data_IF_656872809326
#
_entry.id   IF_656872809326
#
_cell.length_a   1.000
_cell.length_b   1.000
_cell.length_c   1.000
_cell.angle_alpha   90.00
_cell.angle_beta   90.00
_cell.angle_gamma   90.00
#
_symmetry.space_group_name_H-M   'P 1'
#
loop_
_entity.id
_entity.type
_entity.pdbx_description
1 polymer ?
#
# COMPACT_ATOMS: atom_id res chain seq x y z
N UNK A 1 -12.46 -15.91 -4.89
CA UNK A 1 -11.18 -15.09 -4.74
C UNK A 1 -9.81 -15.74 -5.99
N UNK A 2 -9.77 -17.02 -5.83
CA UNK A 2 -8.46 -17.50 -6.91
C UNK A 2 -8.81 -16.81 -8.31
N UNK A 3 -10.03 -16.92 -8.87
CA UNK A 3 -10.58 -16.41 -10.03
C UNK A 3 -9.89 -14.52 -10.25
N UNK A 4 -10.26 -14.04 -9.00
CA UNK A 4 -10.01 -12.11 -9.03
C UNK A 4 -8.03 -12.34 -9.36
N UNK A 5 -7.68 -13.53 -8.67
CA UNK A 5 -6.70 -13.11 -8.10
C UNK A 5 -5.44 -13.91 -9.61
N UNK A 6 -5.93 -14.56 -10.36
CA UNK A 6 -5.74 -14.96 -11.58
C UNK A 6 -5.88 -13.88 -12.55
N UNK A 7 -6.70 -12.91 -12.46
CA UNK A 7 -7.35 -11.66 -13.45
C UNK A 7 -6.81 -10.65 -13.12
N UNK A 8 -6.41 -10.42 -11.92
CA UNK A 8 -5.46 -8.91 -11.76
C UNK A 8 -3.36 -9.65 -11.90
N UNK A 9 -3.29 -10.96 -11.46
CA UNK A 9 -2.02 -11.13 -12.49
C UNK A 9 -1.77 -11.03 -13.57
N UNK A 10 -2.93 -11.63 -14.30
CA UNK A 10 -2.99 -11.10 -16.26
C UNK A 10 -3.15 -10.17 -16.53
N UNK A 11 -3.87 -9.12 -15.32
CA UNK A 11 -3.92 -7.60 -16.12
C UNK A 11 -2.69 -6.79 -16.03
N UNK A 12 -2.13 -7.44 -14.34
CA UNK A 12 -0.63 -6.48 -13.86
C UNK A 12 0.41 -7.59 -14.37
N UNK A 13 0.65 -8.10 -15.44
CA UNK A 13 1.52 -9.33 -15.39
C UNK A 13 2.96 -8.80 -14.45
N UNK A 14 3.99 -9.29 -13.68
CA UNK A 14 5.29 -9.16 -12.96
C UNK A 14 6.08 -8.38 -13.68
N UNK A 15 6.40 -9.36 -14.89
CA UNK A 15 7.49 -8.55 -15.79
C UNK A 15 7.55 -7.51 -16.66
N UNK A 16 5.96 -6.43 -16.41
CA UNK A 16 5.82 -5.32 -16.99
C UNK A 16 5.13 -4.23 -15.98
N UNK A 17 5.07 -5.12 -14.54
CA UNK A 17 4.48 -4.06 -13.46
C UNK A 17 5.56 -3.92 -12.28
N UNK A 18 6.77 -4.52 -12.45
CA UNK A 18 7.46 -4.66 -11.42
C UNK A 18 8.90 -4.34 -12.05
N UNK A 19 9.67 -3.73 -11.02
CA UNK A 19 11.23 -3.14 -11.31
C UNK A 19 11.98 -4.79 -11.32
N UNK A 20 13.61 -4.63 -11.81
CA UNK A 20 14.21 -5.64 -12.21
C UNK A 20 14.72 -5.82 -10.38
N UNK A 21 14.31 -6.71 -9.72
CA UNK A 21 14.17 -7.91 -8.57
C UNK A 21 12.98 -7.81 -8.03
N UNK A 22 11.73 -7.76 -8.72
CA UNK A 22 10.30 -7.92 -8.21
C UNK A 22 9.69 -7.54 -7.11
N UNK A 23 10.51 -6.40 -6.23
CA UNK A 23 10.15 -6.31 -4.93
C UNK A 23 9.05 -4.99 -4.62
N UNK A 24 8.93 -4.34 -5.87
CA UNK A 24 8.35 -3.26 -5.98
C UNK A 24 7.23 -2.82 -7.32
N UNK A 25 5.91 -2.35 -7.05
CA UNK A 25 5.48 -1.92 -8.65
C UNK A 25 6.31 -0.78 -9.40
N UNK A 26 6.03 -0.96 -10.96
CA UNK A 26 6.90 0.17 -11.76
C UNK A 26 5.45 1.11 -11.85
N UNK A 27 5.97 1.95 -12.79
CA UNK A 27 5.36 3.44 -12.34
C UNK A 27 4.48 3.17 -14.40
N UNK A 28 4.72 1.69 -15.15
CA UNK A 28 4.30 1.60 -16.05
C UNK A 28 2.27 1.31 -16.11
N UNK A 29 1.98 1.04 -15.39
CA UNK A 29 0.35 0.89 -14.78
C UNK A 29 0.09 1.57 -14.10
N UNK A 30 -1.40 1.69 -13.64
CA UNK A 30 -1.68 2.86 -12.77
C UNK A 30 -2.09 2.09 -11.34
N UNK A 31 -1.38 0.88 -11.20
CA UNK A 31 -1.78 0.02 -9.89
C UNK A 31 -0.48 0.54 -9.13
N UNK A 32 0.88 0.11 -10.16
CA UNK A 32 1.73 1.15 -9.90
C UNK A 32 2.38 2.49 -9.48
N UNK A 33 1.57 3.32 -10.12
CA UNK A 33 1.44 4.56 -10.04
C UNK A 33 0.71 4.98 -8.80
N UNK A 34 -0.48 4.28 -8.33
CA UNK A 34 -1.20 4.27 -6.86
C UNK A 34 -0.03 4.03 -6.06
N UNK A 35 0.63 2.67 -6.15
CA UNK A 35 1.63 2.19 -5.00
C UNK A 35 2.91 3.25 -4.75
N UNK A 36 3.23 3.38 -5.75
CA UNK A 36 4.68 5.10 -5.63
C UNK A 36 4.08 6.14 -5.12
N UNK A 37 2.73 6.29 -5.21
CA UNK A 37 2.48 7.55 -4.60
C UNK A 37 2.44 7.47 -3.13
N UNK A 38 1.76 6.03 -2.78
CA UNK A 38 1.64 5.86 -1.22
C UNK A 38 3.17 5.86 -0.52
N UNK A 39 4.02 4.80 -1.04
CA UNK A 39 5.17 4.94 -0.58
C UNK A 39 6.25 6.10 -1.01
N UNK A 40 5.62 7.11 -1.79
CA UNK A 40 6.71 8.23 -1.94
C UNK A 40 6.83 9.41 -0.95
N UNK A 41 4.97 9.47 -0.40
CA UNK A 41 4.79 9.80 0.62
C UNK A 41 4.80 9.47 2.11
N UNK A 42 5.09 8.46 2.09
CA UNK A 42 6.29 7.82 3.25
C UNK A 42 7.68 8.12 3.40
N UNK A 43 8.47 7.73 2.60
CA UNK A 43 9.45 8.01 2.19
C UNK A 43 10.08 9.93 2.35
N UNK A 44 9.34 10.68 2.06
CA UNK A 44 9.33 12.49 1.91
C UNK A 44 9.07 12.38 3.04
N UNK A 45 8.17 11.52 4.18
CA UNK A 45 7.94 12.31 5.74
C UNK A 45 6.97 12.99 5.83
N UNK A 46 5.81 12.41 4.46
CA UNK A 46 5.11 13.90 4.49
C UNK A 46 3.69 12.80 5.22
N UNK A 47 4.06 11.85 5.62
CA UNK A 47 2.61 11.34 6.67
C UNK A 47 3.17 10.42 7.54
N UNK A 48 3.74 11.73 8.55
CA UNK A 48 4.44 10.95 9.86
C UNK A 48 3.11 10.33 10.62
N UNK A 49 1.86 10.20 10.35
CA UNK A 49 0.97 8.98 10.95
C UNK A 49 1.38 7.62 10.67
N UNK A 50 2.44 7.39 9.63
CA UNK A 50 3.09 6.01 8.72
C UNK A 50 4.27 5.98 10.02
N UNK A 51 4.82 6.77 10.76
CA UNK A 51 5.56 6.45 12.00
C UNK A 51 5.73 5.32 12.86
N UNK A 52 5.05 4.61 12.61
CA UNK A 52 5.03 3.32 13.51
C UNK A 52 5.95 2.19 13.85
N UNK A 53 7.34 2.59 13.95
CA UNK A 53 8.36 2.22 14.40
C UNK A 53 9.21 1.06 13.28
N UNK A 54 8.71 0.94 12.15
CA UNK A 54 8.84 -0.09 11.11
C UNK A 54 9.26 0.49 9.68
N UNK A 55 10.32 -0.02 8.75
CA UNK A 55 10.64 0.81 7.73
C UNK A 55 9.66 0.36 6.35
N UNK A 56 9.03 -0.83 7.08
CA UNK A 56 7.95 -1.72 5.68
C UNK A 56 6.65 -0.80 6.06
N UNK A 57 6.61 0.17 6.40
CA UNK A 57 4.82 0.69 6.89
C UNK A 57 4.29 0.97 5.83
N UNK A 58 5.23 2.22 5.10
CA UNK A 58 4.98 2.59 3.32
C UNK A 58 4.71 1.29 2.42
N UNK A 59 5.46 0.11 2.54
CA UNK A 59 5.34 -0.88 1.45
C UNK A 59 3.70 -1.60 2.59
N UNK A 60 3.79 -1.76 3.41
CA UNK A 60 2.30 -2.56 3.87
C UNK A 60 1.26 -1.63 3.28
N UNK A 61 1.18 -0.26 3.79
CA UNK A 61 0.30 0.51 3.33
C UNK A 61 -0.06 0.42 1.80
N UNK A 62 1.03 0.56 0.43
CA UNK A 62 0.85 0.57 -0.40
C UNK A 62 0.14 -1.12 -1.08
N UNK A 63 0.59 -1.69 -0.55
CA UNK A 63 0.42 -3.23 -1.31
C UNK A 63 -1.16 -3.27 -0.45
N UNK A 64 -1.52 -2.97 0.86
CA UNK A 64 -2.97 -3.04 1.31
C UNK A 64 -3.94 -2.52 0.64
N UNK A 65 -3.16 -0.81 0.41
CA UNK A 65 -4.16 -0.52 -1.28
C UNK A 65 -4.40 -0.50 -2.47
N UNK A 66 -3.44 -1.12 -2.88
CA UNK A 66 -3.66 -1.99 -4.06
C UNK A 66 -4.39 -3.16 -4.45
N UNK A 67 -3.89 -3.72 -3.41
CA UNK A 67 -4.84 -4.85 -3.37
C UNK A 67 -5.59 -4.73 -3.17
N UNK A 68 -6.76 -3.91 -2.80
CA UNK A 68 -8.22 -3.60 -2.22
C UNK A 68 -8.61 -3.01 -2.96
N UNK A 69 -7.92 -1.68 -3.66
CA UNK A 69 -8.51 -1.16 -4.70
C UNK A 69 -8.93 -1.41 -5.90
N UNK A 70 -7.92 -2.30 -6.27
CA UNK A 70 -7.44 -3.31 -7.50
C UNK A 70 -8.91 -4.97 -7.61
N UNK A 71 -9.46 -5.03 -6.18
CA UNK A 71 -10.19 -6.48 -5.73
C UNK A 71 -9.41 -7.58 -6.28
N UNK A 72 -8.13 -7.67 -6.04
CA UNK A 72 -7.08 -8.58 -6.50
C UNK A 72 -7.08 -9.90 -6.13
N UNK A 73 -8.10 -10.07 -4.81
CA UNK A 73 -8.76 -11.00 -4.34
C UNK A 73 -7.60 -12.13 -3.40
N UNK A 74 -6.26 -11.04 -3.32
CA UNK A 74 -5.49 -11.60 -2.41
C UNK A 74 -5.25 -10.41 -1.33
N UNK A 75 -4.93 -11.11 -0.20
CA UNK A 75 -4.79 -9.87 1.10
C UNK A 75 -3.41 -9.88 1.53
N UNK A 76 -3.18 -8.86 2.20
CA UNK A 76 -1.85 -8.98 3.13
C UNK A 76 -2.24 -9.25 4.64
N UNK A 77 -1.28 -10.21 5.30
CA UNK A 77 -1.71 -10.41 6.54
C UNK A 77 -0.49 -10.27 7.37
N UNK A 78 -0.14 -9.57 8.37
CA UNK A 78 0.58 -9.72 9.72
C UNK A 78 0.40 -9.91 10.99
N UNK A 79 1.29 -10.18 11.76
CA UNK A 79 0.93 -11.12 13.35
C UNK A 79 0.84 -9.85 14.14
N UNK A 80 -0.43 -9.89 14.90
CA UNK A 80 -0.49 -8.47 16.10
C UNK A 80 0.46 -9.25 16.78
N UNK A 81 -0.16 -8.13 18.19
CA UNK A 81 0.88 -7.98 19.42
C UNK A 81 0.29 -9.27 20.21
N UNK A 82 -0.66 -10.70 19.50
CA UNK A 82 -1.23 -11.75 20.68
C UNK A 82 0.04 -12.71 19.52
N UNK A 83 0.20 -12.62 18.81
CA UNK A 83 1.07 -13.44 17.82
C UNK A 83 -0.01 -14.20 16.88
N UNK A 84 -1.21 -13.77 16.78
CA UNK A 84 -2.04 -13.79 15.41
C UNK A 84 -1.80 -13.47 14.44
N UNK A 85 -1.72 -14.35 12.97
CA UNK A 85 -1.58 -13.63 12.10
C UNK A 85 -3.18 -12.96 11.19
N UNK A 86 -3.36 -11.76 11.03
CA UNK A 86 -4.54 -10.83 11.27
C UNK A 86 -4.09 -9.92 9.59
N UNK A 87 -5.52 -10.52 8.83
CA UNK A 87 -5.25 -9.53 7.59
C UNK A 87 -5.42 -7.82 7.95
N UNK A 88 -4.45 -7.42 6.93
CA UNK A 88 -4.30 -5.91 6.57
C UNK A 88 -5.23 -5.28 5.68
N UNK A 89 -5.95 -4.05 5.91
CA UNK A 89 -6.99 -3.40 5.17
C UNK A 89 -6.10 -1.94 5.42
N UNK A 90 -6.29 -1.40 4.24
CA UNK A 90 -5.98 0.19 4.32
C UNK A 90 -6.92 1.10 4.34
N UNK A 91 -6.79 1.93 5.52
CA UNK A 91 -7.58 2.73 5.80
C UNK A 91 -7.09 4.35 5.17
N UNK A 92 -8.32 4.87 5.15
CA UNK A 92 -8.08 6.75 4.72
C UNK A 92 -7.66 7.48 5.92
N UNK A 93 -7.02 8.48 5.97
CA UNK A 93 -6.76 9.22 6.63
C UNK A 93 -6.18 10.93 6.21
N UNK A 94 -7.31 11.63 6.74
CA UNK A 94 -6.79 13.11 6.36
C UNK A 94 -5.34 13.60 7.25
N UNK A 95 -4.17 14.32 6.30
CA UNK A 95 -2.92 14.66 7.03
C UNK A 95 -3.02 16.50 6.16
N UNK A 96 -2.19 17.14 6.85
CA UNK A 96 -2.41 18.51 6.80
C UNK A 96 -0.91 18.79 6.80
N UNK A 97 -0.20 18.73 5.55
CA UNK A 97 1.58 19.12 5.32
C UNK A 97 1.41 20.29 6.27
N UNK A 98 1.93 20.55 7.23
CA UNK A 98 2.85 21.78 7.90
C UNK A 98 3.12 22.86 6.75
N UNK A 99 4.53 22.55 6.47
CA UNK A 99 5.18 22.91 5.44
C UNK A 99 4.70 23.56 4.21
N UNK A 100 3.94 23.17 3.73
CA UNK A 100 3.10 23.84 2.20
C UNK A 100 1.77 24.46 2.29
N UNK A 101 2.04 24.81 3.68
CA UNK A 101 1.03 26.16 3.68
C UNK A 101 -0.43 25.80 3.72
N UNK A 102 -0.67 24.24 4.66
CA UNK A 102 -1.59 23.54 5.07
C UNK A 102 -2.38 23.23 3.83
N UNK A 103 -1.56 22.79 2.97
CA UNK A 103 -2.07 21.58 2.33
C UNK A 103 -2.18 20.14 2.65
N UNK A 104 -3.89 19.96 2.75
CA UNK A 104 -4.41 18.41 2.47
C UNK A 104 -4.09 17.15 1.61
N UNK A 105 -3.34 16.52 2.09
CA UNK A 105 -3.39 15.42 1.36
C UNK A 105 -4.21 13.78 2.51
N UNK A 106 -4.58 13.18 1.52
CA UNK A 106 -5.37 11.55 1.88
C UNK A 106 -4.12 10.81 1.77
N UNK A 107 -3.86 10.59 3.32
CA UNK A 107 -2.83 8.97 3.46
C UNK A 107 -3.80 7.88 3.50
N UNK A 108 -3.16 6.56 3.30
CA UNK A 108 -3.70 4.95 3.25
C UNK A 108 -2.54 4.59 4.25
N UNK A 109 -3.32 4.35 5.84
CA UNK A 109 -2.28 2.99 6.53
C UNK A 109 -3.00 2.07 6.37
N UNK A 110 -2.07 0.67 6.13
CA UNK A 110 -2.13 -0.53 6.69
C UNK A 110 -2.74 -0.50 7.63
N UNK A 111 -3.72 -1.51 8.49
CA UNK A 111 -4.33 -1.83 9.67
C UNK A 111 -4.44 -3.30 9.76
N UNK A 112 -4.89 -3.71 10.73
CA UNK A 112 -5.24 -5.00 11.08
C UNK A 112 -6.53 -5.04 10.70
N UNK A 113 -7.27 -5.73 10.29
CA UNK A 113 -8.95 -6.17 9.99
C UNK A 113 -9.40 -6.35 11.42
N UNK A 114 -10.93 -5.68 11.87
CA UNK A 114 -11.49 -6.06 12.91
C UNK A 114 -11.68 -7.23 13.63
#
# INVERSE_FOLDING_TARGET
MRDKAIEFLATYPFSSNTTNEGRIFNDKSDVGKDFLEILDNYMAGRLPAYSGNSQTDGLESGYAYILEKYNSGISLAKTDGSGNLKALSSTPFEYIIPASGGKKITGYKAQPCP
#
